data_IF_826974130420
#
_entry.id   IF_826974130420
#
_cell.length_a   1.000
_cell.length_b   1.000
_cell.length_c   1.000
_cell.angle_alpha   90.00
_cell.angle_beta   90.00
_cell.angle_gamma   90.00
#
_symmetry.space_group_name_H-M   'P 1'
#
loop_
_entity.id
_entity.type
_entity.pdbx_description
1 polymer ?
#
# COMPACT_ATOMS: atom_id res chain seq x y z
N UNK A 1 -6.02 -10.71 -24.17
CA UNK A 1 -7.20 -9.54 -23.61
C UNK A 1 -6.11 -8.62 -22.69
N UNK A 2 -6.79 -7.61 -22.76
CA UNK A 2 -5.89 -6.42 -22.19
C UNK A 2 -7.04 -5.71 -22.04
N UNK A 3 -7.98 -6.08 -21.28
CA UNK A 3 -9.29 -5.11 -20.86
C UNK A 3 -8.85 -4.48 -19.74
N UNK A 4 -7.97 -5.36 -18.77
CA UNK A 4 -7.92 -3.96 -17.28
C UNK A 4 -6.54 -2.98 -17.65
N UNK A 5 -5.25 -3.35 -18.55
CA UNK A 5 -5.00 -1.96 -19.15
C UNK A 5 -5.21 -1.69 -20.71
N UNK A 6 -4.94 -0.52 -21.12
CA UNK A 6 -5.67 -0.26 -21.97
C UNK A 6 -4.57 -0.47 -23.16
N UNK A 7 -4.78 -0.73 -24.61
CA UNK A 7 -3.61 -0.81 -25.77
C UNK A 7 -2.76 0.47 -25.60
N UNK A 8 -3.39 1.69 -25.17
CA UNK A 8 -2.71 2.71 -25.25
C UNK A 8 -1.41 2.42 -24.42
N UNK A 9 -2.18 2.73 -23.07
CA UNK A 9 -1.16 2.57 -22.13
C UNK A 9 -0.17 1.04 -22.22
N UNK A 10 0.01 0.30 -22.35
CA UNK A 10 0.53 -1.00 -22.91
C UNK A 10 1.98 -0.29 -24.07
N UNK A 11 1.13 -0.31 -25.10
CA UNK A 11 1.86 0.51 -26.34
C UNK A 11 3.16 1.72 -25.99
N UNK A 12 2.77 2.34 -25.19
CA UNK A 12 2.94 3.80 -24.31
C UNK A 12 4.53 2.82 -23.53
N UNK A 13 4.39 2.20 -22.40
CA UNK A 13 5.16 1.75 -21.96
C UNK A 13 6.12 0.50 -22.64
N UNK A 14 5.35 -0.13 -23.86
CA UNK A 14 6.85 -1.07 -24.46
C UNK A 14 7.33 0.22 -25.40
N UNK A 15 7.18 1.20 -25.55
CA UNK A 15 8.11 2.41 -26.33
C UNK A 15 8.82 2.96 -25.50
N UNK A 16 8.28 3.49 -23.91
CA UNK A 16 9.48 3.58 -23.09
C UNK A 16 10.62 2.42 -22.70
N UNK A 17 10.33 1.85 -22.98
CA UNK A 17 11.27 -0.19 -22.58
C UNK A 17 12.21 0.07 -24.17
N UNK A 18 11.57 0.86 -25.44
CA UNK A 18 12.25 0.33 -26.34
C UNK A 18 12.18 -0.55 -27.29
N UNK A 19 11.32 -0.69 -26.98
CA UNK A 19 10.12 -1.74 -27.60
C UNK A 19 8.97 -0.98 -28.62
N UNK A 20 9.68 -0.67 -29.92
CA UNK A 20 8.98 0.48 -30.67
C UNK A 20 9.24 -0.44 -32.16
N UNK A 21 8.13 0.34 -32.87
CA UNK A 21 8.50 -0.02 -34.50
C UNK A 21 9.54 0.77 -35.12
N UNK A 22 10.66 0.22 -35.72
CA UNK A 22 11.90 0.60 -35.94
C UNK A 22 13.05 0.63 -35.28
N UNK A 23 12.19 0.18 -33.94
CA UNK A 23 13.55 0.15 -33.03
C UNK A 23 14.34 -1.46 -33.23
N UNK A 24 15.82 -1.41 -32.49
CA UNK A 24 16.48 -2.56 -32.70
C UNK A 24 16.23 -3.73 -31.82
N UNK A 25 15.22 -5.11 -32.20
CA UNK A 25 15.11 -6.28 -31.08
C UNK A 25 15.86 -6.63 -30.12
N UNK A 26 15.64 -6.26 -29.48
CA UNK A 26 16.46 -7.26 -28.20
C UNK A 26 15.29 -8.06 -27.41
N UNK A 27 16.31 -9.40 -27.59
CA UNK A 27 14.79 -10.16 -26.49
C UNK A 27 15.42 -9.89 -24.97
N UNK A 28 16.12 -9.51 -24.39
CA UNK A 28 15.90 -9.21 -23.10
C UNK A 28 15.32 -8.21 -22.76
N UNK A 29 15.30 -7.25 -23.60
CA UNK A 29 14.18 -6.08 -23.56
C UNK A 29 12.94 -6.48 -23.34
N UNK A 30 12.55 -7.55 -23.95
CA UNK A 30 11.10 -8.46 -24.06
C UNK A 30 10.57 -9.12 -23.20
N UNK A 31 11.83 -10.03 -22.38
CA UNK A 31 11.23 -10.47 -21.50
C UNK A 31 11.31 -9.35 -19.83
N UNK A 32 11.61 -8.73 -19.82
CA UNK A 32 12.08 -7.06 -18.92
C UNK A 32 10.17 -7.14 -19.24
N UNK A 33 9.59 -6.96 -20.22
CA UNK A 33 8.53 -6.10 -20.32
C UNK A 33 7.98 -7.14 -20.13
N UNK A 34 7.41 -8.50 -20.47
CA UNK A 34 6.71 -10.04 -20.19
C UNK A 34 6.68 -9.82 -18.50
N UNK A 35 7.69 -9.95 -17.91
CA UNK A 35 7.81 -9.89 -16.61
C UNK A 35 7.04 -8.53 -15.96
N UNK A 36 7.39 -7.03 -16.45
CA UNK A 36 6.49 -6.26 -15.99
C UNK A 36 5.53 -6.06 -16.11
N UNK A 37 4.54 -6.33 -17.09
CA UNK A 37 3.68 -6.37 -17.49
C UNK A 37 3.03 -7.36 -16.72
N UNK A 38 3.54 -8.63 -16.28
CA UNK A 38 2.97 -9.95 -15.37
C UNK A 38 3.08 -9.17 -13.78
N UNK A 39 4.33 -8.21 -13.36
CA UNK A 39 3.86 -7.64 -12.41
C UNK A 39 2.67 -6.77 -12.25
N UNK A 40 2.28 -5.95 -12.95
CA UNK A 40 1.29 -4.88 -12.88
C UNK A 40 0.16 -5.95 -12.79
N UNK A 41 -0.05 -6.79 -13.71
CA UNK A 41 -1.23 -7.51 -13.23
C UNK A 41 -1.88 -7.63 -12.45
N UNK A 42 -0.03 -8.68 -11.20
CA UNK A 42 -0.56 -9.12 -10.02
C UNK A 42 -0.35 -7.31 -8.92
N UNK A 43 -0.23 -6.59 -9.02
CA UNK A 43 -0.33 -5.45 -8.49
C UNK A 43 -1.80 -5.44 -8.28
N UNK A 44 -2.70 -5.59 -9.69
CA UNK A 44 -3.66 -5.52 -9.49
C UNK A 44 -4.84 -6.39 -8.82
N UNK A 45 -3.96 -7.22 -8.35
CA UNK A 45 -4.74 -8.63 -7.78
C UNK A 45 -5.62 -9.57 -8.94
N UNK A 46 -4.85 -9.66 -9.54
CA UNK A 46 -4.40 -10.68 -11.19
C UNK A 46 -3.84 -11.87 -11.14
N UNK A 47 -3.44 -12.54 -9.88
CA UNK A 47 -2.81 -13.57 -9.57
C UNK A 47 -2.27 -14.67 -10.80
N UNK A 48 -3.40 -14.97 -11.29
CA UNK A 48 -3.71 -15.87 -12.49
C UNK A 48 -3.32 -15.23 -13.39
N UNK A 49 -3.18 -13.89 -13.71
CA UNK A 49 -2.61 -13.81 -15.18
C UNK A 49 -1.36 -13.94 -15.64
N UNK A 50 -1.21 -14.56 -17.35
CA UNK A 50 -0.39 -14.72 -18.15
C UNK A 50 -0.15 -14.44 -19.12
N UNK A 51 1.17 -13.67 -19.12
CA UNK A 51 1.64 -12.83 -20.26
C UNK A 51 2.20 -13.66 -21.29
N UNK A 52 2.07 -13.97 -22.33
CA UNK A 52 3.07 -14.74 -23.40
C UNK A 52 3.48 -13.62 -24.84
N UNK A 53 4.74 -13.62 -24.64
CA UNK A 53 5.38 -12.71 -25.69
C UNK A 53 6.14 -13.45 -26.74
N UNK A 54 5.43 -13.56 -28.08
CA UNK A 54 5.92 -14.45 -29.18
C UNK A 54 6.75 -13.94 -30.21
N UNK A 55 7.98 -13.92 -30.59
CA UNK A 55 8.48 -13.74 -31.64
C UNK A 55 8.61 -14.16 -32.94
N UNK A 56 7.70 -13.40 -34.02
CA UNK A 56 7.37 -14.00 -35.09
C UNK A 56 8.63 -13.52 -36.03
N UNK A 57 9.30 -13.82 -36.62
CA UNK A 57 10.53 -13.71 -37.78
C UNK A 57 9.79 -12.86 -39.04
N UNK A 58 10.14 -12.05 -39.86
CA UNK A 58 9.57 -11.81 -40.99
C UNK A 58 10.66 -11.74 -41.75
N UNK A 59 10.58 -11.27 -43.21
CA UNK A 59 11.30 -10.62 -44.54
C UNK A 59 11.70 -9.30 -44.12
N UNK A 60 13.29 -9.07 -44.65
CA UNK A 60 14.45 -8.20 -44.54
C UNK A 60 15.16 -8.32 -42.69
N UNK A 61 14.80 -8.96 -42.22
CA UNK A 61 15.74 -9.14 -40.94
C UNK A 61 14.74 -8.46 -39.68
N UNK A 62 13.83 -8.54 -39.94
CA UNK A 62 12.31 -7.46 -38.98
C UNK A 62 12.07 -8.87 -38.33
N UNK A 63 11.63 -8.42 -37.12
CA UNK A 63 10.52 -9.32 -36.39
C UNK A 63 9.55 -9.31 -35.58
N UNK A 64 8.07 -9.48 -36.11
CA UNK A 64 6.54 -8.91 -35.39
C UNK A 64 6.35 -9.92 -33.99
N UNK A 65 5.99 -8.49 -32.98
CA UNK A 65 6.12 -9.46 -31.52
C UNK A 65 4.29 -9.36 -31.64
N UNK A 66 4.35 -10.18 -30.77
CA UNK A 66 2.97 -10.39 -30.64
C UNK A 66 2.90 -10.94 -29.01
N UNK A 67 2.01 -10.12 -28.51
CA UNK A 67 1.82 -10.28 -26.99
C UNK A 67 0.24 -10.81 -26.72
N UNK A 68 0.16 -11.99 -25.83
CA UNK A 68 -0.60 -12.65 -25.62
C UNK A 68 -1.39 -12.46 -24.49
N UNK A 69 -2.08 -11.88 -23.78
CA UNK A 69 -2.43 -11.66 -22.63
C UNK A 69 -3.80 -12.19 -21.99
N UNK A 70 -3.75 -13.35 -20.99
CA UNK A 70 -4.79 -13.95 -20.59
C UNK A 70 -5.11 -13.05 -18.85
N UNK A 71 -5.44 -12.27 -18.53
CA UNK A 71 -5.61 -11.67 -17.66
C UNK A 71 -6.09 -12.02 -16.20
N UNK A 72 -6.60 -13.54 -16.67
CA UNK A 72 -7.51 -14.23 -15.38
C UNK A 72 -8.45 -13.73 -13.97
N UNK A 73 -8.18 -14.43 -13.36
CA UNK A 73 -9.23 -13.74 -12.37
C UNK A 73 -8.94 -12.88 -11.19
N UNK A 74 -9.51 -11.98 -10.79
CA UNK A 74 -9.14 -11.11 -9.60
C UNK A 74 -9.26 -12.02 -8.61
N UNK A 75 -7.95 -12.23 -7.57
CA UNK A 75 -8.37 -12.75 -6.23
C UNK A 75 -8.63 -12.44 -5.37
N UNK A 76 -9.56 -12.90 -4.57
CA UNK A 76 -10.65 -12.20 -3.41
C UNK A 76 -10.02 -12.75 -2.32
N UNK A 77 -10.03 -11.60 -1.12
CA UNK A 77 -9.56 -11.94 -0.01
C UNK A 77 -10.71 -12.94 1.16
N UNK A 78 -10.32 -14.12 1.08
CA UNK A 78 -11.18 -14.67 2.25
C UNK A 78 -10.71 -14.42 3.53
N UNK A 79 -9.47 -14.23 3.99
CA UNK A 79 -9.71 -13.94 5.33
C UNK A 79 -8.35 -13.15 5.93
N UNK A 80 -8.16 -12.09 6.66
CA UNK A 80 -7.57 -11.23 7.24
C UNK A 80 -7.34 -11.66 8.83
N UNK A 81 -6.33 -12.14 9.29
CA UNK A 81 -6.16 -12.61 10.38
C UNK A 81 -4.97 -11.28 11.02
N UNK A 82 -5.49 -11.13 11.90
CA UNK A 82 -4.29 -10.11 13.07
C UNK A 82 -3.67 -10.99 14.07
N UNK A 83 -2.52 -11.04 14.39
CA UNK A 83 -2.02 -12.26 15.37
C UNK A 83 -1.11 -11.46 16.32
N UNK A 84 -1.37 -11.18 17.36
CA UNK A 84 -0.40 -10.72 18.81
C UNK A 84 -1.42 -9.58 19.32
N UNK A 85 -2.79 -9.00 18.76
CA UNK A 85 -3.69 -8.08 19.55
C UNK A 85 -4.22 -9.03 20.55
N UNK A 86 -3.99 -7.74 21.90
CA UNK A 86 -4.30 -8.56 23.31
C UNK A 86 -5.12 -7.32 23.34
N UNK A 87 -4.63 -6.06 22.78
CA UNK A 87 -5.56 -4.83 23.41
C UNK A 87 -6.63 -4.36 23.16
N UNK A 88 -6.93 -4.69 21.60
CA UNK A 88 -7.97 -4.60 20.96
C UNK A 88 -8.15 -5.96 20.40
N UNK A 89 -9.49 -5.88 19.94
CA UNK A 89 -10.13 -6.98 19.12
C UNK A 89 -9.87 -7.06 17.59
N UNK A 90 -10.32 -8.12 17.14
CA UNK A 90 -10.29 -8.60 15.75
C UNK A 90 -10.88 -7.47 15.17
N UNK A 91 -12.32 -7.46 15.26
CA UNK A 91 -13.37 -6.81 14.61
C UNK A 91 -13.20 -5.11 14.40
N UNK A 92 -12.88 -5.03 16.05
CA UNK A 92 -12.25 -3.26 15.66
C UNK A 92 -11.10 -2.83 14.70
N UNK A 93 -9.92 -4.11 15.21
CA UNK A 93 -8.81 -3.43 14.18
C UNK A 93 -9.02 -4.13 12.45
N UNK A 94 -10.14 -4.85 12.75
CA UNK A 94 -10.70 -5.54 11.27
C UNK A 94 -11.29 -4.16 10.52
N UNK A 95 -12.07 -3.67 11.18
CA UNK A 95 -13.12 -2.18 10.69
C UNK A 95 -12.02 -0.80 10.16
N UNK A 96 -10.78 -0.96 10.58
CA UNK A 96 -9.68 0.20 10.17
C UNK A 96 -9.09 -0.23 8.68
N UNK A 97 -9.16 -1.62 8.52
CA UNK A 97 -9.21 -2.10 6.90
C UNK A 97 -9.62 -1.26 5.86
N UNK A 98 -9.19 -0.84 5.04
CA UNK A 98 -9.94 -0.74 3.71
C UNK A 98 -10.26 -2.30 2.97
N UNK A 99 -9.22 -3.05 2.80
CA UNK A 99 -9.12 -4.23 2.79
C UNK A 99 -10.52 -5.44 3.53
N UNK A 100 -11.34 -5.64 2.83
CA UNK A 100 -12.76 -6.76 3.49
C UNK A 100 -12.06 -8.05 3.30
N UNK A 101 -13.01 -8.83 3.89
CA UNK A 101 -13.13 -10.49 3.58
C UNK A 101 -13.92 -10.33 2.84
N UNK A 102 -14.42 -11.50 1.77
CA UNK A 102 -15.46 -11.47 0.96
C UNK A 102 -16.71 -11.54 1.55
N UNK A 103 -17.74 -10.41 1.47
CA UNK A 103 -19.26 -10.35 1.97
C UNK A 103 -20.02 -10.33 0.98
N UNK A 104 -21.52 -10.48 1.23
CA UNK A 104 -22.68 -10.20 0.22
C UNK A 104 -22.43 -8.82 -0.35
N UNK A 105 -22.07 -7.77 0.02
CA UNK A 105 -21.81 -6.73 -0.61
C UNK A 105 -20.94 -6.62 -1.64
N UNK A 106 -19.58 -7.47 -1.13
CA UNK A 106 -18.39 -7.34 -2.09
C UNK A 106 -18.66 -7.03 -3.25
N UNK A 107 -19.57 -7.89 -4.05
CA UNK A 107 -19.67 -7.56 -5.13
C UNK A 107 -19.68 -5.86 -6.03
N UNK A 108 -20.55 -4.86 -5.02
CA UNK A 108 -20.39 -3.97 -5.07
C UNK A 108 -19.25 -2.87 -4.95
N UNK A 109 -19.22 -2.99 -3.40
CA UNK A 109 -17.50 -2.48 -2.94
C UNK A 109 -16.41 -2.58 -4.15
N UNK A 110 -16.34 -3.56 -4.17
CA UNK A 110 -14.86 -4.05 -4.74
C UNK A 110 -13.90 -4.55 -3.55
N UNK A 111 -14.31 -4.14 -2.36
CA UNK A 111 -13.49 -4.20 -1.31
C UNK A 111 -12.46 -5.83 -0.71
N UNK A 112 -13.20 -6.68 -1.75
CA UNK A 112 -12.48 -7.96 -1.25
C UNK A 112 -11.40 -8.27 -2.14
N UNK A 113 -10.99 -7.20 -3.36
CA UNK A 113 -10.01 -6.99 -4.55
C UNK A 113 -8.37 -7.15 -3.83
N UNK A 114 -7.76 -8.19 -3.12
CA UNK A 114 -6.27 -7.60 -3.33
C UNK A 114 -5.41 -7.12 -4.20
N UNK A 115 -5.10 -5.72 -3.42
CA UNK A 115 -3.72 -5.16 -3.99
C UNK A 115 -3.14 -4.65 -3.05
N UNK A 116 -1.80 -4.32 -3.24
CA UNK A 116 -0.43 -4.50 -2.30
C UNK A 116 -0.45 -3.07 -1.68
N UNK A 117 -1.13 -2.06 -2.69
CA UNK A 117 -0.83 -0.64 -1.87
C UNK A 117 -2.15 -0.03 -1.28
N UNK A 118 -2.95 -0.79 -1.13
CA UNK A 118 -4.20 -0.66 -0.19
C UNK A 118 -4.01 -1.45 1.29
N UNK A 119 -3.49 -3.17 1.23
CA UNK A 119 -2.66 -3.22 2.20
C UNK A 119 -1.37 -2.65 2.91
N UNK A 120 -0.68 -2.13 2.05
CA UNK A 120 0.22 -1.09 2.97
C UNK A 120 -0.63 0.03 3.48
N UNK A 121 -1.81 0.64 2.46
CA UNK A 121 -2.53 1.44 3.80
C UNK A 121 -2.55 1.07 4.66
N UNK A 122 -4.08 -0.21 4.77
CA UNK A 122 -3.79 -0.45 5.98
C UNK A 122 -3.06 -1.31 6.80
N UNK A 123 -2.47 -1.06 6.41
CA UNK A 123 -0.88 -1.38 8.04
C UNK A 123 -0.69 -0.39 8.38
N UNK A 124 -0.18 0.89 7.57
CA UNK A 124 -0.19 1.89 8.20
C UNK A 124 -1.25 2.92 9.21
N UNK A 125 -2.85 2.35 8.74
CA UNK A 125 -4.05 2.49 9.17
C UNK A 125 -3.96 2.23 10.77
N UNK A 126 -3.11 0.51 11.16
CA UNK A 126 -3.44 -0.07 12.13
C UNK A 126 -2.30 0.80 12.78
N UNK A 127 -1.24 0.96 12.69
CA UNK A 127 0.16 1.39 13.24
C UNK A 127 -0.30 2.49 13.96
N UNK A 128 -1.02 3.58 12.97
CA UNK A 128 -1.52 5.08 13.67
C UNK A 128 -2.80 4.67 14.43
N UNK A 129 -3.59 3.89 14.63
CA UNK A 129 -4.56 3.64 15.33
C UNK A 129 -4.05 2.82 16.57
N UNK A 130 -2.70 2.59 16.81
CA UNK A 130 -2.11 2.20 18.27
C UNK A 130 -1.65 3.27 18.98
N UNK A 131 -0.65 3.92 17.97
CA UNK A 131 0.20 5.57 18.45
C UNK A 131 -0.53 6.24 18.80
N UNK A 132 -1.94 6.25 18.07
CA UNK A 132 -2.86 8.16 18.70
C UNK A 132 -3.64 7.16 19.79
N UNK A 133 -3.33 5.90 20.43
CA UNK A 133 -3.61 5.80 21.64
C UNK A 133 -2.18 5.26 22.54
N UNK A 134 -1.55 5.46 22.88
CA UNK A 134 -0.21 5.28 23.61
C UNK A 134 0.16 4.41 23.64
N UNK A 135 0.84 3.60 22.31
CA UNK A 135 1.48 2.32 22.08
C UNK A 135 2.54 2.84 21.42
N UNK A 136 3.82 3.50 21.91
CA UNK A 136 4.26 4.26 20.92
C UNK A 136 5.43 2.80 20.20
N UNK A 137 5.61 1.83 20.87
CA UNK A 137 6.83 0.81 20.27
C UNK A 137 5.53 -0.30 19.57
N UNK A 138 4.69 0.20 18.96
CA UNK A 138 3.77 -1.57 18.63
C UNK A 138 4.51 -1.07 16.99
N UNK A 139 4.73 -2.41 16.63
CA UNK A 139 5.19 -2.36 15.40
C UNK A 139 4.60 -4.10 14.97
N UNK A 140 4.44 -3.85 13.51
CA UNK A 140 3.94 -4.97 12.85
C UNK A 140 5.32 -6.40 12.52
N UNK A 141 5.48 -6.82 13.38
CA UNK A 141 6.80 -8.38 13.27
C UNK A 141 6.70 -8.55 11.84
N UNK A 142 5.75 -9.09 10.95
CA UNK A 142 5.49 -9.61 9.59
C UNK A 142 4.48 -9.36 9.30
N UNK A 143 4.05 -9.16 8.35
CA UNK A 143 2.52 -9.46 7.00
C UNK A 143 3.24 -10.49 6.16
N UNK A 144 2.46 -11.77 6.06
CA UNK A 144 2.38 -12.94 5.41
C UNK A 144 0.90 -12.59 4.57
N UNK A 145 1.43 -12.84 3.28
CA UNK A 145 0.03 -12.90 2.45
C UNK A 145 0.19 -14.17 1.44
N UNK A 146 -0.97 -15.58 1.87
CA UNK A 146 -0.50 -16.71 0.66
C UNK A 146 -2.07 -16.56 -0.09
N UNK A 147 -1.90 -17.67 -1.14
CA UNK A 147 -2.82 -17.61 -2.17
C UNK A 147 -3.09 -19.15 -2.42
N UNK A 148 -4.30 -19.46 -2.52
CA UNK A 148 -4.55 -20.82 -3.08
C UNK A 148 -4.29 -21.22 -4.13
N UNK A 149 -3.64 -22.38 -4.49
CA UNK A 149 -2.91 -23.52 -5.53
C UNK A 149 -3.86 -22.44 -7.03
N UNK A 150 -4.76 -22.66 -6.65
CA UNK A 150 -6.18 -22.32 -7.96
C UNK A 150 -5.84 -20.56 -8.05
N UNK A 151 -5.45 -19.61 -7.34
CA UNK A 151 -5.10 -18.25 -7.13
C UNK A 151 -6.31 -17.90 -7.26
N UNK A 152 -7.33 -18.03 -6.49
CA UNK A 152 -8.38 -17.25 -6.29
C UNK A 152 -8.63 -16.87 -5.13
N UNK A 153 -8.18 -17.55 -4.41
CA UNK A 153 -8.59 -16.80 -2.92
C UNK A 153 -6.71 -16.17 -2.48
N UNK A 154 -7.23 -15.50 -1.81
CA UNK A 154 -6.22 -14.59 -1.05
C UNK A 154 -5.89 -14.28 0.72
N UNK A 155 -4.79 -15.06 1.61
CA UNK A 155 -5.40 -15.01 2.97
C UNK A 155 -3.76 -14.52 3.57
N UNK A 156 -4.42 -13.31 4.01
CA UNK A 156 -3.71 -12.02 5.09
C UNK A 156 -3.02 -12.66 5.97
N UNK A 157 -2.45 -12.57 6.99
CA UNK A 157 -1.60 -13.15 8.23
C UNK A 157 -0.88 -11.84 8.50
N UNK A 158 -1.08 -10.85 9.93
CA UNK A 158 -0.44 -9.48 9.81
C UNK A 158 0.28 -9.74 11.95
N UNK A 159 1.26 -10.13 11.86
CA UNK A 159 1.43 -10.23 13.35
C UNK A 159 2.40 -9.08 13.43
N UNK A 160 1.61 -8.74 14.79
CA UNK A 160 1.89 -7.52 15.21
C UNK A 160 3.04 -8.00 16.66
N UNK A 161 3.36 -6.73 17.31
CA UNK A 161 3.68 -6.97 18.57
C UNK A 161 3.27 -5.25 19.23
N UNK A 162 1.95 -5.30 19.98
CA UNK A 162 1.34 -3.95 20.79
C UNK A 162 2.15 -3.57 21.60
N UNK A 163 3.54 -3.98 22.27
CA UNK A 163 4.04 -2.82 23.19
C UNK A 163 3.44 -1.84 24.27
N UNK A 164 4.02 -1.93 25.20
CA UNK A 164 3.67 -1.31 26.19
C UNK A 164 2.81 0.72 25.95
N UNK A 165 1.76 0.63 27.12
CA UNK A 165 0.95 2.18 26.79
C UNK A 165 2.07 3.05 27.70
N UNK A 166 2.31 4.11 26.66
CA UNK A 166 2.63 5.61 27.09
C UNK A 166 1.86 6.62 27.55
N UNK A 167 2.61 7.62 28.34
CA UNK A 167 2.19 8.82 28.84
C UNK A 167 3.03 9.55 28.60
N UNK A 168 2.75 10.97 28.32
CA UNK A 168 3.28 12.04 28.17
C UNK A 168 4.18 12.85 29.87
N UNK A 169 5.50 12.63 29.61
CA UNK A 169 5.66 12.82 31.19
C UNK A 169 6.21 14.42 31.12
N UNK A 170 6.78 14.98 30.31
CA UNK A 170 6.80 16.86 30.22
C UNK A 170 7.31 16.74 28.88
N UNK A 171 6.47 18.42 28.61
CA UNK A 171 6.51 19.19 27.35
C UNK A 171 7.55 20.13 27.07
N UNK A 172 8.54 20.36 26.41
CA UNK A 172 9.50 21.12 26.64
C UNK A 172 9.89 21.82 25.04
N UNK A 173 9.53 23.42 25.28
CA UNK A 173 10.13 23.89 23.73
C UNK A 173 11.26 24.03 23.86
N UNK A 174 12.13 23.78 22.60
CA UNK A 174 13.59 24.76 22.47
C UNK A 174 13.74 24.96 20.87
N UNK A 175 15.33 25.58 20.81
CA UNK A 175 15.10 26.80 19.96
C UNK A 175 14.89 27.78 19.70
N UNK A 176 15.53 28.46 18.43
CA UNK A 176 14.90 29.84 18.37
C UNK A 176 13.24 30.02 18.11
N UNK A 177 12.82 30.91 19.23
CA UNK A 177 11.53 30.97 18.86
C UNK A 177 11.18 32.61 18.04
N UNK A 178 11.03 32.64 16.93
CA UNK A 178 10.79 34.28 16.46
C UNK A 178 9.66 34.87 16.58
N UNK A 179 8.69 34.13 17.38
CA UNK A 179 7.70 34.34 18.19
C UNK A 179 7.85 34.22 19.89
N UNK A 180 6.97 35.16 20.37
CA UNK A 180 6.68 35.23 21.23
C UNK A 180 6.46 33.41 21.89
N UNK A 181 7.07 32.87 23.03
CA UNK A 181 7.07 31.73 23.75
C UNK A 181 5.60 31.43 24.36
N UNK A 182 4.64 32.99 24.86
CA UNK A 182 3.49 32.39 25.69
C UNK A 182 2.67 32.12 24.15
N UNK A 183 2.90 32.75 22.10
CA UNK A 183 1.84 32.12 21.74
C UNK A 183 2.10 31.22 21.34
N UNK A 184 3.52 30.06 21.46
CA UNK A 184 3.75 28.90 21.04
C UNK A 184 3.15 28.05 21.95
N UNK A 185 3.50 28.41 23.01
CA UNK A 185 2.56 27.17 24.10
C UNK A 185 1.27 27.12 24.38
N UNK A 186 0.61 28.75 23.51
CA UNK A 186 -1.12 28.62 23.37
C UNK A 186 -1.16 27.65 22.52
N UNK A 187 -0.53 27.01 21.52
CA UNK A 187 -0.83 26.20 20.38
C UNK A 187 -0.45 24.60 20.81
N UNK A 188 0.33 24.23 22.36
CA UNK A 188 0.56 23.18 22.48
C UNK A 188 -0.77 22.05 23.06
N UNK A 189 -1.39 21.46 21.90
CA UNK A 189 -2.39 20.55 22.65
C UNK A 189 -1.73 19.12 23.26
N UNK A 190 -0.93 19.41 23.66
CA UNK A 190 0.19 17.72 24.57
C UNK A 190 0.45 18.13 25.68
N UNK A 191 -0.50 17.82 26.95
CA UNK A 191 -0.29 18.00 28.18
C UNK A 191 0.63 17.04 28.86
N UNK A 192 1.42 17.05 30.20
CA UNK A 192 1.79 16.59 30.77
C UNK A 192 0.80 15.53 32.00
N UNK A 193 1.42 14.17 32.16
CA UNK A 193 0.07 13.36 32.02
C UNK A 193 -0.58 12.51 31.39
N UNK A 194 -0.73 13.45 30.02
CA UNK A 194 -1.92 12.74 28.99
C UNK A 194 -1.04 11.14 28.63
N UNK A 195 -2.44 9.77 27.97
CA UNK A 195 -1.94 9.09 27.23
C UNK A 195 -1.05 9.81 25.68
N UNK A 196 -0.07 9.43 25.53
CA UNK A 196 0.15 9.56 24.10
C UNK A 196 -0.08 9.67 22.90
N UNK A 197 -0.28 10.53 22.39
CA UNK A 197 -1.31 10.44 21.17
C UNK A 197 0.07 10.42 19.90
N UNK A 198 0.11 10.24 19.00
CA UNK A 198 0.70 10.78 17.42
C UNK A 198 0.11 11.63 17.13
N UNK A 199 -0.95 11.30 16.28
CA UNK A 199 -2.17 12.78 16.02
C UNK A 199 -1.91 13.96 16.82
N UNK A 200 -2.15 14.06 17.96
CA UNK A 200 -2.11 14.61 18.69
C UNK A 200 -0.58 15.38 18.50
N UNK A 201 0.68 15.04 18.86
CA UNK A 201 1.26 15.96 18.49
C UNK A 201 2.10 16.21 17.24
N UNK A 202 1.35 15.59 15.96
CA UNK A 202 1.73 16.11 15.27
C UNK A 202 0.56 17.17 14.74
N UNK A 203 -0.09 17.25 15.57
CA UNK A 203 -1.26 18.51 15.08
C UNK A 203 -0.61 19.80 15.67
N UNK A 204 -0.08 19.37 17.02
CA UNK A 204 0.51 20.41 17.77
C UNK A 204 2.02 20.84 16.62
N UNK A 205 2.44 20.00 16.19
CA UNK A 205 3.38 20.70 15.31
C UNK A 205 3.27 21.14 13.93
N UNK A 206 2.06 21.22 13.64
CA UNK A 206 1.33 21.55 12.16
C UNK A 206 1.15 23.19 12.64
N UNK A 207 0.69 23.20 13.56
CA UNK A 207 -0.52 24.45 14.41
C UNK A 207 1.00 25.51 14.42
N UNK A 208 2.02 24.86 15.05
CA UNK A 208 3.47 25.59 15.18
C UNK A 208 4.52 26.06 14.11
N UNK A 209 4.51 25.10 13.23
CA UNK A 209 4.72 25.19 11.79
C UNK A 209 4.14 26.09 11.05
N UNK A 210 2.35 26.41 11.28
CA UNK A 210 1.86 27.13 10.29
C UNK A 210 2.20 28.63 10.92
N UNK A 211 2.32 28.59 12.22
CA UNK A 211 2.14 30.21 13.02
C UNK A 211 3.46 30.70 12.46
N UNK A 212 4.94 29.92 12.28
CA UNK A 212 5.63 30.61 12.78
C UNK A 212 6.43 30.62 10.85
N UNK A 213 5.59 29.99 9.63
CA UNK A 213 5.71 30.00 8.42
C UNK A 213 4.99 31.28 8.02
N UNK A 214 3.90 32.01 8.62
CA UNK A 214 3.29 32.87 8.02
C UNK A 214 4.05 34.13 8.49
N UNK A 215 5.41 34.06 8.68
CA UNK A 215 6.12 35.27 8.96
C UNK A 215 7.12 35.33 8.05
#
# INVERSE_FOLDING_TARGET
GNKAISTEDLMKGLKQSGLAEGEIFQRATLEGVRNELQRQYVAQGRYSAEVDAEVVPQPRNRVALKIKINEGTVAAIQHINIVGNNVFDDDTLGQLFELKTTNWLSFFKNDDKYAREKLSGDLERLRSYYLDRGYINMDIASTQVSITPDKKHVYITVNINEGEKYTVRDVKLSGDLKVPEDQVKSLLLVQPGQVFSRKVMTTTSELITRRLGNE
#
